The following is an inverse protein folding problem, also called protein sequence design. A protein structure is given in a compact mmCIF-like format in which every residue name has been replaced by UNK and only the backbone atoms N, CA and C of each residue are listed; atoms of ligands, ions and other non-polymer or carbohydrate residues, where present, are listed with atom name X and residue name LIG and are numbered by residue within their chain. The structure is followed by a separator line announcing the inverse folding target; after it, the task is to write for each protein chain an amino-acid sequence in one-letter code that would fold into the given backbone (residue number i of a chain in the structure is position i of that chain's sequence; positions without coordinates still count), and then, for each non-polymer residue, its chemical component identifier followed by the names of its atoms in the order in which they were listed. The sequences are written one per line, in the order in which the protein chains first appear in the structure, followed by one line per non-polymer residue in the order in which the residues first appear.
data_IF_054808592141
#
_entry.id   IF_054808592141
#
_cell.length_a   1.000
_cell.length_b   1.000
_cell.length_c   1.000
_cell.angle_alpha   90.00
_cell.angle_beta   90.00
_cell.angle_gamma   90.00
#
_symmetry.space_group_name_H-M   'P 1'
#
loop_
_entity.id
_entity.type
_entity.pdbx_description
1 polymer ?
#
# COMPACT_ATOMS: atom_id res chain seq x y z
N UNK A 1 8.80 -18.69 -8.29
CA UNK A 1 8.34 -17.34 -7.34
C UNK A 1 7.19 -16.94 -8.02
N UNK A 2 6.15 -16.79 -7.93
CA UNK A 2 4.40 -16.24 -8.66
C UNK A 2 4.51 -14.76 -9.08
N UNK A 3 3.76 -14.03 -9.63
CA UNK A 3 4.13 -13.02 -9.96
C UNK A 3 3.64 -11.74 -8.44
N UNK A 4 3.67 -10.44 -8.61
CA UNK A 4 3.58 -9.76 -7.10
C UNK A 4 1.90 -9.78 -7.37
N UNK A 5 1.23 -9.17 -6.71
CA UNK A 5 -0.04 -8.71 -6.95
C UNK A 5 -0.29 -7.55 -7.52
N UNK A 6 -1.39 -7.03 -7.86
CA UNK A 6 -0.97 -5.96 -8.74
C UNK A 6 -1.36 -4.61 -8.12
N UNK A 7 -1.14 -4.16 -6.72
CA UNK A 7 -1.47 -3.11 -6.35
C UNK A 7 0.11 -3.11 -5.63
N UNK A 8 1.10 -4.08 -6.57
CA UNK A 8 2.23 -4.17 -5.85
C UNK A 8 3.33 -3.60 -6.80
N UNK A 9 2.90 -3.97 -8.34
CA UNK A 9 3.60 -3.69 -9.17
C UNK A 9 4.81 -2.04 -9.66
N UNK A 10 4.13 -1.20 -8.49
CA UNK A 10 4.68 0.17 -8.64
C UNK A 10 5.42 0.49 -7.26
N UNK A 11 5.05 -0.69 -6.30
CA UNK A 11 5.46 -0.58 -4.95
C UNK A 11 6.61 0.09 -4.47
N UNK A 12 8.16 -0.26 -5.51
CA UNK A 12 9.55 0.31 -5.29
C UNK A 12 9.43 1.04 -5.00
N UNK A 13 9.07 2.16 -6.13
CA UNK A 13 8.93 3.65 -6.74
C UNK A 13 8.18 4.18 -5.83
N UNK A 14 7.00 3.97 -5.18
CA UNK A 14 6.02 4.11 -4.65
C UNK A 14 6.50 4.64 -3.02
N UNK A 15 6.96 3.39 -2.51
CA UNK A 15 7.90 3.50 -1.57
C UNK A 15 8.90 4.73 -1.51
N UNK A 16 9.85 5.05 -2.14
CA UNK A 16 10.54 5.74 -2.28
C UNK A 16 10.46 7.53 -2.24
N UNK A 17 8.72 7.45 -3.29
CA UNK A 17 8.35 8.74 -2.74
C UNK A 17 7.51 8.79 -1.58
N UNK A 18 7.18 8.13 -0.69
CA UNK A 18 5.84 7.77 0.04
C UNK A 18 6.83 7.64 2.02
N UNK A 19 7.57 6.28 1.79
CA UNK A 19 7.94 6.29 2.90
C UNK A 19 9.66 7.33 3.40
N UNK A 20 9.04 7.53 5.22
CA UNK A 20 10.36 8.29 5.75
C UNK A 20 9.70 9.86 5.49
N UNK A 21 9.03 10.48 4.82
CA UNK A 21 8.83 11.27 4.46
C UNK A 21 7.51 12.04 5.29
N UNK A 22 7.74 12.35 6.66
CA UNK A 22 6.60 12.65 7.63
C UNK A 22 6.76 14.06 8.06
N UNK A 23 6.33 15.28 6.85
CA UNK A 23 6.40 16.80 7.20
C UNK A 23 5.19 17.08 8.12
N UNK A 24 5.88 18.06 9.00
CA UNK A 24 4.80 19.00 9.80
C UNK A 24 4.35 18.26 10.59
N UNK A 25 4.87 17.16 11.50
CA UNK A 25 4.18 15.96 12.15
C UNK A 25 5.45 15.16 13.24
N UNK A 26 4.80 15.20 14.42
CA UNK A 26 5.63 14.29 15.23
C UNK A 26 4.88 13.22 15.78
N UNK A 27 5.75 12.36 15.06
CA UNK A 27 5.19 11.16 15.34
C UNK A 27 6.08 10.17 15.80
N UNK A 28 5.22 9.20 16.77
CA UNK A 28 5.34 8.24 17.97
C UNK A 28 5.26 7.08 17.16
N UNK A 29 5.98 5.90 17.49
CA UNK A 29 5.71 4.67 16.54
C UNK A 29 6.47 3.55 17.59
N UNK A 30 5.22 2.85 18.09
CA UNK A 30 6.12 1.74 19.09
C UNK A 30 5.34 0.28 18.56
N UNK A 31 6.30 -0.58 18.44
CA UNK A 31 6.13 -1.85 17.86
C UNK A 31 6.69 -2.69 19.02
N UNK A 32 6.06 -4.00 19.56
CA UNK A 32 6.13 -4.71 20.91
C UNK A 32 5.64 -6.26 20.46
N UNK A 33 6.33 -6.92 20.41
CA UNK A 33 5.95 -8.67 20.75
C UNK A 33 5.98 -9.48 21.63
N UNK A 34 4.80 -9.79 22.04
CA UNK A 34 4.62 -10.55 23.43
C UNK A 34 4.69 -11.93 23.22
N UNK A 35 5.12 -12.32 24.30
CA UNK A 35 5.75 -13.81 24.83
C UNK A 35 4.71 -14.91 24.31
N UNK A 36 3.42 -14.53 24.03
CA UNK A 36 2.07 -15.22 23.27
C UNK A 36 2.36 -15.03 22.13
N UNK A 37 3.30 -14.63 21.21
CA UNK A 37 3.13 -14.18 19.69
C UNK A 37 1.81 -13.38 19.36
N UNK A 38 1.49 -11.94 20.27
CA UNK A 38 0.41 -11.17 19.90
C UNK A 38 1.87 -9.82 19.48
N UNK A 39 1.36 -9.41 18.06
CA UNK A 39 2.26 -7.93 17.74
C UNK A 39 1.39 -6.95 18.11
N UNK A 40 1.82 -6.11 19.42
CA UNK A 40 1.74 -4.56 19.20
C UNK A 40 1.66 -3.69 18.87
N UNK A 41 1.00 -2.82 18.06
CA UNK A 41 1.82 -1.68 17.55
C UNK A 41 0.96 -0.54 17.71
N UNK A 42 1.51 0.55 18.52
CA UNK A 42 0.64 1.70 18.92
C UNK A 42 1.55 2.80 18.21
N UNK A 43 0.48 3.67 17.47
CA UNK A 43 1.39 5.42 17.11
C UNK A 43 0.38 5.64 17.07
N UNK A 44 0.79 7.35 17.18
CA UNK A 44 0.62 8.56 17.72
C UNK A 44 1.42 9.58 17.20
N UNK A 45 0.31 10.76 15.84
CA UNK A 45 0.51 11.51 15.43
C UNK A 45 0.19 12.75 15.99
N UNK A 46 0.81 13.02 16.01
CA UNK A 46 0.44 15.15 16.67
C UNK A 46 0.80 16.29 15.22
N UNK A 47 -0.06 16.93 15.29
CA UNK A 47 0.45 18.37 14.03
C UNK A 47 0.79 19.32 15.28
N UNK A 48 1.88 20.11 15.33
CA UNK A 48 2.39 21.08 16.28
C UNK A 48 1.41 22.51 15.58
N UNK A 49 1.43 22.39 14.42
CA UNK A 49 0.59 23.96 13.80
C UNK A 49 -0.92 23.79 14.48
N UNK A 50 -2.20 22.81 14.23
CA UNK A 50 -3.21 22.36 14.49
C UNK A 50 -3.35 21.99 15.58
N UNK A 51 -2.42 21.43 16.50
CA UNK A 51 -2.70 20.27 17.54
C UNK A 51 -3.37 19.43 17.06
N UNK A 52 -3.90 18.78 16.41
CA UNK A 52 -4.67 17.69 15.69
C UNK A 52 -3.77 16.12 16.63
N UNK A 53 -4.48 15.75 17.00
CA UNK A 53 -3.76 14.21 17.28
C UNK A 53 -4.80 13.46 17.08
N UNK A 54 -4.01 12.14 16.50
CA UNK A 54 -4.27 11.28 15.86
C UNK A 54 -3.31 10.00 15.83
N UNK A 55 -4.00 9.27 16.81
CA UNK A 55 -3.15 7.53 17.49
C UNK A 55 -4.04 6.35 16.97
N UNK A 56 -3.23 5.52 16.90
CA UNK A 56 -3.96 3.97 16.97
C UNK A 56 -2.96 3.12 17.80
N UNK A 57 -4.20 1.76 17.95
CA UNK A 57 -3.45 0.78 18.46
C UNK A 57 -3.81 -0.44 17.63
N UNK A 58 -3.15 -1.48 17.41
CA UNK A 58 -2.91 -2.37 16.37
C UNK A 58 -2.64 -3.89 17.14
N UNK A 59 -3.34 -4.37 16.95
CA UNK A 59 -2.90 -5.62 17.38
C UNK A 59 -3.05 -6.91 16.32
N UNK A 60 -2.10 -7.81 16.60
CA UNK A 60 -2.18 -8.70 15.56
C UNK A 60 -1.58 -10.10 16.07
N UNK A 61 -2.63 -10.83 15.56
CA UNK A 61 -2.59 -12.52 16.14
C UNK A 61 -2.30 -13.78 15.35
N UNK A 62 -1.68 -14.67 15.42
CA UNK A 62 -1.94 -15.89 15.36
C UNK A 62 -2.95 -16.97 16.10
N UNK A 63 -4.40 -17.15 15.22
CA UNK A 63 -5.40 -18.33 15.82
C UNK A 63 -5.14 -19.25 15.43
N UNK A 64 -4.66 -19.76 14.89
CA UNK A 64 -4.44 -20.75 14.19
C UNK A 64 -3.18 -20.81 13.40
N UNK A 65 -2.61 -21.97 12.70
CA UNK A 65 -1.73 -22.25 11.52
C UNK A 65 -2.32 -21.62 10.29
N UNK A 66 -2.18 -20.88 9.55
CA UNK A 66 -2.10 -20.11 8.09
C UNK A 66 -3.88 -19.04 8.36
N UNK A 67 -4.28 -18.70 9.67
CA UNK A 67 -5.12 -17.95 10.55
C UNK A 67 -4.64 -16.69 11.00
N UNK A 68 -4.44 -15.31 10.62
CA UNK A 68 -4.14 -14.19 11.58
C UNK A 68 -5.70 -13.52 11.69
N UNK A 69 -5.69 -12.85 12.57
CA UNK A 69 -7.13 -11.68 13.27
C UNK A 69 -5.99 -10.54 13.68
N UNK A 70 -5.98 -9.58 12.91
CA UNK A 70 -5.86 -8.32 13.30
C UNK A 70 -7.08 -7.35 13.72
N UNK A 71 -6.62 -6.41 14.98
CA UNK A 71 -7.73 -5.09 15.36
C UNK A 71 -7.38 -4.02 15.11
N UNK A 72 -7.71 -3.40 14.56
CA UNK A 72 -6.91 -2.02 15.14
C UNK A 72 -8.06 -0.89 15.62
N UNK A 73 -7.70 -0.30 16.65
CA UNK A 73 -8.80 0.92 17.12
C UNK A 73 -7.75 2.40 17.27
N UNK A 74 -8.74 2.81 16.48
CA UNK A 74 -7.74 4.48 16.11
C UNK A 74 -8.64 5.55 17.31
N UNK A 75 -8.16 6.73 17.60
CA UNK A 75 -8.42 7.98 18.39
C UNK A 75 -9.97 8.45 18.40
N UNK A 76 -10.52 8.34 16.60
CA UNK A 76 -11.79 8.64 16.32
C UNK A 76 -12.95 7.40 16.50
N UNK A 77 -12.65 6.74 17.40
CA UNK A 77 -13.47 5.29 17.25
C UNK A 77 -13.89 4.70 16.26
N UNK A 78 -12.90 4.63 14.63
CA UNK A 78 -13.28 3.35 14.33
C UNK A 78 -12.53 2.41 14.34
N UNK A 79 -13.19 1.18 14.22
CA UNK A 79 -12.63 -0.28 14.69
C UNK A 79 -12.57 -0.72 13.46
N UNK A 80 -11.02 -1.16 13.35
CA UNK A 80 -11.23 -2.47 11.97
C UNK A 80 -10.75 -3.57 12.72
N UNK A 81 -11.70 -4.55 12.27
CA UNK A 81 -11.21 -6.26 12.81
C UNK A 81 -10.72 -6.81 10.73
N UNK A 82 -9.81 -7.53 10.79
CA UNK A 82 -8.90 -8.09 9.74
C UNK A 82 -8.76 -9.20 9.95
N UNK A 83 -9.26 -10.32 9.32
CA UNK A 83 -9.31 -11.90 9.37
C UNK A 83 -8.97 -12.44 8.32
N UNK A 84 -7.73 -12.95 7.91
CA UNK A 84 -6.91 -13.67 7.02
C UNK A 84 -7.00 -14.88 7.26
N UNK A 85 -7.20 -15.63 6.19
CA UNK A 85 -7.02 -17.22 6.45
C UNK A 85 -6.28 -17.63 4.88
N UNK A 86 -5.03 -18.18 5.03
CA UNK A 86 -4.50 -18.36 4.13
C UNK A 86 -4.15 -19.86 4.26
N UNK A 87 -4.23 -20.86 3.22
CA UNK A 87 -3.80 -22.00 2.77
C UNK A 87 -4.68 -23.31 2.86
N UNK A 88 -5.81 -22.72 3.66
CA UNK A 88 -7.17 -23.40 4.36
C UNK A 88 -7.57 -23.80 3.46
N UNK A 89 -8.41 -23.65 2.30
CA UNK A 89 -8.99 -24.15 1.13
C UNK A 89 -7.89 -24.36 0.58
N UNK A 90 -6.81 -23.92 -0.18
CA UNK A 90 -6.16 -24.63 -1.15
C UNK A 90 -4.62 -23.40 -1.13
N UNK A 91 -3.11 -24.67 -1.41
CA UNK A 91 -1.96 -23.67 -0.39
C UNK A 91 -1.92 -22.15 -0.89
N UNK A 92 -2.47 -21.96 -2.30
CA UNK A 92 -2.54 -20.72 -3.12
C UNK A 92 -3.42 -19.98 -2.91
N UNK A 93 -4.52 -20.21 -2.05
CA UNK A 93 -5.38 -18.92 -1.78
C UNK A 93 -5.53 -18.46 -0.25
N UNK A 94 -5.63 -17.17 -0.75
CA UNK A 94 -5.58 -16.51 0.85
C UNK A 94 -7.36 -15.46 0.78
N UNK A 95 -7.77 -15.71 1.67
CA UNK A 95 -9.24 -14.86 2.49
C UNK A 95 -8.96 -14.09 3.11
N UNK A 96 -9.10 -12.76 3.60
CA UNK A 96 -9.41 -11.81 4.30
C UNK A 96 -11.03 -11.11 4.08
N UNK A 97 -11.07 -11.31 5.43
CA UNK A 97 -12.51 -10.58 5.49
C UNK A 97 -11.99 -9.15 6.87
N UNK A 98 -12.57 -8.12 5.64
CA UNK A 98 -12.03 -6.93 6.90
C UNK A 98 -13.33 -5.98 7.23
N UNK A 99 -13.98 -6.23 8.65
CA UNK A 99 -15.11 -5.15 8.84
C UNK A 99 -14.73 -3.52 9.56
N UNK A 100 -15.10 -2.62 9.17
CA UNK A 100 -14.53 -1.57 9.70
C UNK A 100 -16.14 -0.75 10.18
N UNK A 101 -15.47 -0.49 11.51
CA UNK A 101 -17.19 0.08 12.02
C UNK A 101 -16.41 2.01 12.65
N UNK A 102 -17.35 2.23 12.52
CA UNK A 102 -17.10 3.65 12.56
C UNK A 102 -17.82 4.43 13.89
N UNK A 103 -18.13 4.65 15.21
CA UNK A 103 -18.66 5.00 16.32
C UNK A 103 -19.51 5.74 15.80
N UNK A 104 -18.66 7.21 15.73
CA UNK A 104 -19.81 8.15 15.70
C UNK A 104 -20.26 8.44 14.72
N UNK A 105 -20.39 8.03 13.70
CA UNK A 105 -21.09 8.32 12.29
C UNK A 105 -22.17 7.20 12.14
N UNK A 106 -21.93 6.35 12.41
CA UNK A 106 -22.59 4.71 12.57
C UNK A 106 -22.35 4.19 11.39
N UNK A 107 -21.19 4.65 10.59
CA UNK A 107 -21.07 3.76 9.31
C UNK A 107 -20.26 2.55 9.30
N UNK A 108 -20.82 1.28 8.65
CA UNK A 108 -20.14 0.30 8.65
C UNK A 108 -19.99 -0.29 7.34
N UNK A 109 -18.46 -0.84 7.37
CA UNK A 109 -18.36 -1.38 5.99
C UNK A 109 -17.60 -3.14 6.24
N UNK A 110 -17.53 -3.44 5.37
CA UNK A 110 -17.39 -5.04 5.11
C UNK A 110 -16.66 -5.08 4.09
N UNK A 111 -15.55 -5.93 3.55
CA UNK A 111 -14.78 -6.37 2.82
C UNK A 111 -14.05 -7.63 2.41
N UNK A 112 -14.73 -8.48 2.03
CA UNK A 112 -14.49 -9.93 1.46
C UNK A 112 -13.46 -10.03 0.42
N UNK A 113 -12.12 -10.00 0.69
CA UNK A 113 -11.24 -10.35 0.07
C UNK A 113 -10.32 -11.93 -0.49
N UNK A 114 -10.58 -12.30 -1.62
CA UNK A 114 -9.63 -13.53 -2.26
C UNK A 114 -8.40 -13.43 -2.92
N UNK A 115 -7.57 -13.80 -2.41
CA UNK A 115 -6.63 -13.45 -3.31
C UNK A 115 -5.74 -14.82 -3.94
N UNK A 116 -5.16 -15.39 -5.06
CA UNK A 116 -4.95 -16.74 -5.78
C UNK A 116 -3.83 -16.33 -6.35
N UNK A 117 -2.46 -17.24 -6.05
CA UNK A 117 -1.25 -16.75 -6.47
C UNK A 117 -0.80 -17.67 -6.78
N UNK A 118 -0.15 -18.59 -7.78
CA UNK A 118 0.51 -19.44 -8.75
C UNK A 118 1.57 -18.88 -9.90
N UNK A 119 2.05 -19.69 -10.20
CA UNK A 119 3.92 -19.52 -10.20
C UNK A 119 3.68 -18.94 -11.78
N UNK A 120 2.45 -18.59 -12.62
CA UNK A 120 2.51 -18.30 -13.62
C UNK A 120 1.37 -16.53 -13.58
N UNK A 121 0.53 -16.61 -12.69
CA UNK A 121 -0.81 -15.91 -12.48
C UNK A 121 -0.97 -14.74 -10.97
N UNK A 122 -1.03 -14.01 -10.35
CA UNK A 122 -2.05 -13.34 -9.68
C UNK A 122 -2.90 -13.12 -9.78
N UNK A 123 -3.90 -13.55 -8.92
CA UNK A 123 -5.81 -13.05 -9.16
C UNK A 123 -6.15 -12.69 -7.93
N UNK A 124 -6.81 -11.52 -8.12
CA UNK A 124 -7.67 -10.67 -6.56
C UNK A 124 -9.48 -10.55 -7.31
N UNK A 125 -9.71 -10.96 -6.42
CA UNK A 125 -11.52 -10.37 -6.11
C UNK A 125 -11.81 -9.58 -4.47
N UNK A 126 -11.72 -8.56 -4.42
CA UNK A 126 -12.74 -7.62 -3.08
C UNK A 126 -13.82 -7.39 -3.32
N UNK A 127 -14.68 -7.77 -2.86
CA UNK A 127 -16.46 -7.29 -2.50
C UNK A 127 -16.40 -6.44 -1.41
N UNK A 128 -16.69 -5.34 -1.55
CA UNK A 128 -16.56 -4.10 -0.97
C UNK A 128 -17.98 -3.75 -0.16
N UNK A 129 -18.54 -4.13 0.57
CA UNK A 129 -19.82 -3.92 1.17
C UNK A 129 -20.26 -2.32 2.04
N UNK A 130 -20.29 -1.04 1.50
CA UNK A 130 -20.71 -0.28 2.16
C UNK A 130 -22.45 0.28 1.81
N UNK A 131 -22.67 -0.63 0.76
CA UNK A 131 -24.35 -0.94 0.83
C UNK A 131 -24.67 -1.99 1.28
N UNK A 132 -25.93 -2.06 0.12
CA UNK A 132 -26.90 -3.23 -0.16
C UNK A 132 -25.88 -3.56 -1.17
N UNK A 133 -25.64 -3.10 -2.10
CA UNK A 133 -24.95 -3.37 -3.21
C UNK A 133 -22.88 -3.55 -3.09
N UNK A 134 -22.54 -4.60 -3.24
CA UNK A 134 -20.80 -4.86 -3.07
C UNK A 134 -20.09 -3.68 -4.57
N UNK A 135 -19.67 -3.16 -4.04
CA UNK A 135 -18.36 -2.19 -5.16
C UNK A 135 -17.34 -3.66 -5.37
N UNK A 136 -17.05 -4.11 -6.62
CA UNK A 136 -16.39 -5.60 -7.02
C UNK A 136 -15.26 -5.26 -7.63
N UNK A 137 -13.91 -5.18 -7.42
CA UNK A 137 -12.64 -4.76 -7.61
C UNK A 137 -12.18 -6.24 -7.88
N UNK A 138 -11.62 -6.45 -9.51
CA UNK A 138 -11.32 -7.30 -9.83
C UNK A 138 -9.57 -7.24 -10.50
N UNK A 139 -8.46 -8.24 -10.03
CA UNK A 139 -7.15 -7.98 -10.47
C UNK A 139 -6.82 -8.96 -11.23
N UNK A 140 -5.73 -9.06 -11.96
CA UNK A 140 -5.11 -10.47 -12.95
C UNK A 140 -4.16 -9.75 -13.21
N UNK A 141 -2.52 -10.45 -12.80
CA UNK A 141 -1.30 -10.10 -12.71
C UNK A 141 -0.93 -11.31 -13.75
N UNK A 142 -0.21 -11.33 -14.74
CA UNK A 142 0.44 -12.42 -15.59
C UNK A 142 2.38 -12.31 -16.05
N UNK A 143 3.00 -13.62 -15.11
CA UNK A 143 4.22 -13.50 -15.12
C UNK A 143 4.62 -12.87 -16.76
N UNK A 144 4.50 -13.90 -17.88
CA UNK A 144 5.07 -14.15 -18.78
C UNK A 144 4.85 -12.94 -19.77
N UNK A 145 3.83 -11.77 -19.59
CA UNK A 145 3.12 -10.50 -20.04
C UNK A 145 4.07 -9.53 -19.59
N UNK A 146 4.22 -9.80 -18.34
CA UNK A 146 4.40 -8.83 -16.85
C UNK A 146 3.47 -7.53 -17.10
N UNK A 147 2.37 -8.08 -17.25
CA UNK A 147 1.33 -7.12 -17.44
C UNK A 147 0.19 -7.37 -16.51
N UNK A 148 -0.34 -6.66 -16.14
CA UNK A 148 -1.35 -6.51 -15.10
C UNK A 148 -2.67 -5.70 -15.35
N UNK A 149 -3.79 -5.94 -15.24
CA UNK A 149 -5.30 -5.60 -15.44
C UNK A 149 -6.15 -5.38 -13.54
N UNK A 150 -6.61 -4.51 -13.82
CA UNK A 150 -7.84 -4.26 -12.27
C UNK A 150 -8.71 -3.37 -12.71
N UNK A 151 -9.78 -3.47 -12.46
CA UNK A 151 -11.36 -3.20 -12.65
C UNK A 151 -11.72 -3.39 -11.73
N UNK A 152 -12.30 -1.73 -11.12
CA UNK A 152 -13.72 -1.37 -10.17
C UNK A 152 -15.36 -1.16 -10.99
N UNK A 153 -16.01 -1.81 -10.48
CA UNK A 153 -17.37 -2.91 -10.91
C UNK A 153 -18.36 -2.56 -9.76
N UNK A 154 -19.24 -1.22 -10.13
CA UNK A 154 -20.06 -0.64 -8.89
C UNK A 154 -21.62 -1.44 -9.36
N UNK A 155 -21.63 -2.76 -8.29
CA UNK A 155 -23.07 -3.28 -8.24
C UNK A 155 -24.16 -2.57 -8.56
N UNK A 156 -24.52 -1.50 -7.87
CA UNK A 156 -25.60 -0.45 -7.85
C UNK A 156 -26.04 0.20 -8.63
N UNK A 157 -25.05 0.99 -9.58
CA UNK A 157 -25.31 1.69 -10.80
C UNK A 157 -24.64 0.42 -12.14
N UNK A 158 -24.71 -0.46 -11.92
CA UNK A 158 -24.31 -1.64 -12.89
C UNK A 158 -23.19 -0.82 -14.12
N UNK A 159 -21.97 -0.53 -13.76
CA UNK A 159 -21.23 0.29 -14.50
C UNK A 159 -19.91 0.43 -13.95
N UNK A 160 -19.08 0.32 -14.64
CA UNK A 160 -17.34 0.03 -14.47
C UNK A 160 -16.99 1.56 -14.21
N UNK A 161 -16.64 1.93 -12.95
CA UNK A 161 -16.18 2.73 -12.13
C UNK A 161 -14.88 3.68 -12.89
N UNK A 162 -13.77 2.40 -12.75
CA UNK A 162 -12.39 2.48 -13.11
C UNK A 162 -12.18 0.89 -13.95
N UNK A 163 -11.13 0.96 -14.94
CA UNK A 163 -10.45 0.27 -15.55
C UNK A 163 -8.85 0.88 -15.57
N UNK A 164 -8.06 -0.45 -15.38
CA UNK A 164 -6.74 0.19 -15.07
C UNK A 164 -5.65 -1.15 -16.21
N UNK A 165 -4.84 -0.74 -16.84
CA UNK A 165 -3.83 -1.59 -17.39
C UNK A 165 -2.19 -1.52 -16.82
N UNK A 166 -1.74 -2.38 -16.03
CA UNK A 166 -0.12 -1.79 -15.71
C UNK A 166 0.39 -3.00 -17.23
N UNK A 167 1.94 -2.45 -17.27
CA UNK A 167 2.69 -3.29 -17.51
C UNK A 167 4.16 -3.01 -17.01
N UNK A 168 4.53 -4.02 -16.28
CA UNK A 168 5.82 -3.97 -15.20
C UNK A 168 6.86 -4.14 -16.26
N UNK A 169 8.22 -4.21 -16.49
CA UNK A 169 9.60 -4.43 -16.26
C UNK A 169 10.34 -4.50 -15.44
N UNK A 170 10.98 -5.70 -15.28
CA UNK A 170 12.11 -5.79 -14.22
C UNK A 170 13.00 -6.10 -14.94
N UNK A 171 14.79 -5.67 -14.80
CA UNK A 171 15.67 -5.97 -15.31
C UNK A 171 16.88 -5.73 -14.06
N UNK A 172 17.40 -6.84 -13.44
CA UNK A 172 17.90 -6.75 -12.48
C UNK A 172 17.76 -5.67 -11.28
N UNK A 173 18.43 -4.66 -11.57
CA UNK A 173 18.05 -3.51 -10.68
C UNK A 173 17.74 -2.35 -11.01
N UNK A 174 16.49 -2.39 -12.28
CA UNK A 174 15.82 -1.65 -12.60
C UNK A 174 14.11 -2.25 -13.08
N UNK A 175 13.52 -1.54 -12.39
CA UNK A 175 12.06 -1.39 -11.90
C UNK A 175 11.12 -0.33 -12.47
N UNK A 176 10.89 -0.78 -13.71
CA UNK A 176 9.57 0.42 -14.63
C UNK A 176 8.33 -0.36 -14.62
N UNK A 177 7.11 0.51 -14.08
CA UNK A 177 5.66 0.60 -13.89
C UNK A 177 5.12 1.76 -14.68
N UNK A 178 4.78 1.26 -16.10
CA UNK A 178 3.82 2.06 -17.00
C UNK A 178 2.24 1.74 -16.37
N UNK A 179 1.21 2.42 -16.36
CA UNK A 179 0.08 2.22 -16.31
C UNK A 179 -1.20 3.46 -17.16
N UNK A 180 -2.19 2.80 -17.77
CA UNK A 180 -3.07 3.04 -18.83
C UNK A 180 -4.62 3.24 -17.61
N UNK A 181 -4.70 4.58 -17.07
CA UNK A 181 -6.08 4.03 -16.02
C UNK A 181 -7.63 4.96 -16.79
N UNK A 182 -8.38 4.16 -17.33
CA UNK A 182 -9.66 4.57 -18.11
C UNK A 182 -9.61 5.31 -19.51
N UNK A 183 -8.25 4.45 -20.05
CA UNK A 183 -8.02 4.92 -21.79
C UNK A 183 -7.50 5.93 -21.81
N UNK A 184 -6.96 7.14 -21.07
CA UNK A 184 -6.51 8.46 -21.06
C UNK A 184 -5.17 8.86 -19.64
N UNK A 185 -5.58 8.57 -19.02
CA UNK A 185 -4.29 8.55 -17.82
C UNK A 185 -3.67 7.49 -17.51
N UNK A 186 -1.98 8.25 -18.08
CA UNK A 186 -0.69 7.44 -18.21
C UNK A 186 -0.27 7.94 -16.96
N UNK A 187 0.54 6.50 -15.84
CA UNK A 187 1.36 7.24 -15.40
C UNK A 187 2.66 6.22 -15.35
N UNK A 188 3.51 6.78 -15.50
CA UNK A 188 4.99 6.00 -15.59
C UNK A 188 5.54 5.70 -14.14
N UNK A 189 6.31 4.96 -13.63
CA UNK A 189 6.76 4.90 -12.53
C UNK A 189 8.30 3.64 -12.96
N UNK A 190 9.38 4.41 -12.19
CA UNK A 190 10.77 4.04 -12.59
C UNK A 190 11.26 3.86 -11.45
N UNK A 191 12.33 2.79 -10.55
CA UNK A 191 12.62 2.93 -9.65
C UNK A 191 14.37 2.17 -10.31
N UNK A 192 15.49 2.39 -9.29
CA UNK A 192 16.59 1.92 -10.18
C UNK A 192 17.97 1.79 -8.42
N UNK A 193 17.66 0.62 -8.73
CA UNK A 193 18.73 0.21 -6.79
C UNK A 193 20.29 -0.09 -7.59
N UNK A 194 21.07 1.12 -7.07
CA UNK A 194 22.88 1.07 -7.45
C UNK A 194 23.27 1.56 -6.68
N UNK A 195 24.26 -0.19 -6.03
CA UNK A 195 24.43 -0.01 -4.10
C UNK A 195 23.84 0.64 -3.06
N UNK A 196 24.26 1.80 -2.91
CA UNK A 196 24.04 2.34 -1.71
C UNK A 196 23.05 3.56 -1.76
N UNK A 197 22.34 4.15 -3.35
CA UNK A 197 21.89 4.32 -4.02
C UNK A 197 20.33 4.25 -4.47
N UNK A 198 19.19 4.59 -4.35
CA UNK A 198 17.96 4.12 -4.69
C UNK A 198 18.10 5.48 -5.27
N UNK A 199 17.27 5.19 -6.93
CA UNK A 199 16.53 6.57 -7.37
C UNK A 199 15.31 5.99 -8.30
N UNK A 200 14.46 7.36 -8.33
CA UNK A 200 13.53 6.75 -8.79
C UNK A 200 12.48 8.14 -9.54
N UNK A 201 11.74 7.65 -10.74
CA UNK A 201 11.22 8.94 -11.08
C UNK A 201 9.72 8.29 -11.65
N UNK A 202 9.03 9.58 -11.50
CA UNK A 202 7.43 9.33 -11.43
C UNK A 202 7.22 10.73 -12.88
N UNK A 203 5.89 9.90 -13.49
CA UNK A 203 5.59 10.96 -14.59
C UNK A 203 3.96 10.40 -15.00
N UNK A 204 3.32 11.38 -14.47
CA UNK A 204 1.66 11.14 -15.09
C UNK A 204 1.01 12.15 -15.85
N UNK A 205 0.11 11.74 -16.64
CA UNK A 205 0.09 12.29 -17.33
C UNK A 205 -1.97 12.27 -17.63
N UNK A 206 -2.84 13.19 -17.18
CA UNK A 206 -4.17 13.06 -17.09
C UNK A 206 -4.56 13.93 -18.23
N UNK A 207 -5.85 13.14 -18.75
CA UNK A 207 -6.49 13.84 -19.71
C UNK A 207 -7.14 15.07 -19.45
N UNK A 208 -7.88 14.56 -18.15
CA UNK A 208 -8.66 15.92 -18.12
C UNK A 208 -8.68 17.10 -17.55
N UNK A 209 -7.69 17.55 -17.48
CA UNK A 209 -7.17 18.90 -17.34
C UNK A 209 -5.91 19.79 -18.14
N UNK A 210 -5.42 18.25 -19.32
CA UNK A 210 -3.92 18.18 -19.64
C UNK A 210 -3.31 18.41 -18.70
N UNK A 211 -2.81 17.69 -17.51
CA UNK A 211 -1.88 18.28 -16.49
C UNK A 211 -0.74 16.60 -16.80
N UNK A 212 0.72 16.98 -16.76
CA UNK A 212 1.30 16.65 -16.47
C UNK A 212 2.45 17.14 -14.80
N UNK A 213 2.68 15.07 -14.47
CA UNK A 213 2.81 15.08 -12.78
C UNK A 213 4.07 14.68 -13.75
N UNK A 214 5.42 15.32 -12.79
CA UNK A 214 5.90 14.62 -12.31
C UNK A 214 7.18 14.58 -11.35
N UNK A 215 8.03 13.86 -11.11
CA UNK A 215 8.83 13.79 -9.77
C UNK A 215 10.35 12.63 -9.46
N UNK A 216 10.58 13.12 -8.83
CA UNK A 216 12.28 12.94 -9.03
C UNK A 216 12.81 12.73 -7.45
N UNK A 217 13.43 11.13 -7.13
CA UNK A 217 12.94 10.85 -5.65
C UNK A 217 14.40 10.11 -5.52
N UNK A 218 15.07 10.15 -4.32
CA UNK A 218 16.42 9.30 -4.67
C UNK A 218 16.47 8.94 -2.77
N UNK A 219 17.39 8.09 -2.46
CA UNK A 219 17.42 7.38 -1.22
C UNK A 219 19.29 7.15 -1.39
N UNK A 220 19.98 7.79 -0.37
CA UNK A 220 21.18 7.39 -0.02
C UNK A 220 21.85 6.93 1.05
N UNK A 221 22.11 5.27 1.30
CA UNK A 221 22.39 4.84 2.41
C UNK A 221 23.85 4.62 3.23
N UNK A 222 24.41 5.79 2.90
CA UNK A 222 26.14 6.08 3.59
C UNK A 222 26.51 4.62 4.39
N UNK A 223 25.64 4.51 5.47
CA UNK A 223 25.82 2.94 6.34
C UNK A 223 24.35 2.30 6.73
N UNK A 224 25.02 1.21 7.32
CA UNK A 224 23.38 -0.01 7.09
C UNK A 224 22.52 0.66 8.44
N UNK A 225 22.95 1.70 9.56
CA UNK A 225 22.06 2.46 9.84
C UNK A 225 21.67 3.97 10.11
N UNK A 226 21.83 4.52 8.26
CA UNK A 226 21.26 6.06 8.37
C UNK A 226 21.33 5.64 6.40
N UNK A 227 20.13 7.39 6.76
CA UNK A 227 19.99 6.88 5.00
C UNK A 227 19.33 8.79 5.12
N UNK A 228 19.79 8.91 4.16
CA UNK A 228 19.70 10.43 3.06
C UNK A 228 18.66 10.10 2.15
N UNK A 229 17.33 10.84 2.08
CA UNK A 229 16.39 10.70 1.66
C UNK A 229 15.74 12.26 0.28
N UNK A 230 15.75 12.48 -0.20
CA UNK A 230 15.10 13.19 -1.38
C UNK A 230 14.65 12.78 -1.82
N UNK A 231 13.50 14.19 -2.49
CA UNK A 231 12.45 13.93 -3.30
C UNK A 231 12.11 15.72 -3.86
N UNK A 232 11.48 15.53 -5.20
CA UNK A 232 11.02 17.16 -5.93
C UNK A 232 9.92 16.73 -7.03
N UNK A 233 9.16 17.37 -7.05
CA UNK A 233 7.80 17.54 -7.81
C UNK A 233 7.80 18.75 -8.70
N UNK A 234 6.74 18.32 -9.85
CA UNK A 234 6.13 19.00 -10.64
C UNK A 234 6.50 20.80 -10.22
N UNK A 235 5.77 20.97 -8.84
CA UNK A 235 5.50 21.69 -7.97
C UNK A 235 6.31 22.90 -7.38
N UNK A 236 8.20 22.05 -7.78
CA UNK A 236 9.56 22.67 -7.38
C UNK A 236 9.35 22.42 -5.86
N UNK A 237 8.32 21.39 -5.14
CA UNK A 237 8.27 21.08 -3.52
C UNK A 237 9.41 20.00 -3.46
N UNK A 238 10.14 20.56 -2.55
CA UNK A 238 11.47 19.75 -1.99
C UNK A 238 11.26 19.06 -0.74
N UNK A 239 11.44 18.17 -0.91
CA UNK A 239 11.08 16.74 0.56
C UNK A 239 12.64 16.76 0.64
N UNK A 240 12.97 16.77 2.04
CA UNK A 240 14.10 16.10 2.79
C UNK A 240 13.73 14.96 3.69
N UNK A 241 14.37 13.66 3.91
CA UNK A 241 14.31 13.17 5.21
C UNK A 241 15.66 12.43 5.50
N UNK A 242 15.81 12.84 6.58
CA UNK A 242 16.87 12.06 7.54
C UNK A 242 16.49 11.17 8.09
N UNK A 243 17.44 9.19 8.58
CA UNK A 243 17.19 8.29 9.47
C UNK A 243 18.17 8.23 9.85
N UNK A 244 18.57 7.94 11.16
CA UNK A 244 19.55 7.11 12.06
C UNK A 244 18.49 6.15 13.09
N UNK A 245 19.16 5.12 12.92
CA UNK A 245 18.60 3.90 13.73
C UNK A 245 20.02 4.19 14.83
N UNK A 246 19.19 4.59 15.83
CA UNK A 246 19.90 4.26 17.34
C UNK A 246 19.56 3.09 17.89
N UNK A 247 20.85 2.31 17.52
CA UNK A 247 21.13 1.03 18.27
C UNK A 247 21.58 1.39 20.15
N UNK A 248 20.96 0.99 20.85
CA UNK A 248 21.77 1.19 21.85
C UNK A 248 22.43 0.22 22.31
N UNK A 249 23.83 0.11 22.72
CA UNK A 249 24.58 -1.05 22.91
C UNK A 249 23.86 -1.73 24.38
N UNK A 250 23.87 -2.68 24.13
CA UNK A 250 23.21 -4.06 24.85
C UNK A 250 24.72 -4.20 25.71
#
# INVERSE_FOLDING_TARGET
MPPPCYADLSSSARDLFEKHFKFGLLNFDFKSKTSNNVDIHINGNRRPISNALATFLEMKTILSPGVRANVKLTSNWVTTFDLEAKGKLHPNLKHNLVSVLEKETGNKSLTAKTSFSHDIVNAGLDLGFTSKYPLVTGSLVCKDYSAGVHAVFDSAQMIINRYQYAFNCRHDDIHACISLTNHSNIDLNVFHSIDNLDVGFKLGWTKQNSATSYGAALMYRPCKNSFIKAKVDQDSIVGLAYGIKANPES
#
